data_IF_945379329865
#
_entry.id   IF_945379329865
#
_cell.length_a   1.000
_cell.length_b   1.000
_cell.length_c   1.000
_cell.angle_alpha   90.00
_cell.angle_beta   90.00
_cell.angle_gamma   90.00
#
_symmetry.space_group_name_H-M   'P 1'
#
loop_
_entity.id
_entity.type
_entity.pdbx_description
1 polymer ?
#
# COMPACT_ATOMS: atom_id res chain seq x y z
N UNK A 1 -21.71 22.77 -11.96
CA UNK A 1 -22.68 22.99 -12.64
C UNK A 1 -23.84 23.42 -11.89
N UNK A 2 -24.64 22.55 -11.59
CA UNK A 2 -25.74 23.03 -10.65
C UNK A 2 -25.93 24.16 -9.98
N UNK A 3 -24.82 24.05 -8.79
CA UNK A 3 -24.63 25.56 -8.02
C UNK A 3 -24.31 27.15 -8.92
N UNK A 4 -23.49 26.60 -10.13
CA UNK A 4 -23.12 27.65 -10.53
C UNK A 4 -24.53 28.37 -11.97
N UNK A 5 -25.82 27.49 -12.00
CA UNK A 5 -26.94 27.73 -12.83
C UNK A 5 -26.39 27.58 -14.66
N UNK A 6 -25.18 26.67 -14.65
CA UNK A 6 -24.94 26.69 -15.96
C UNK A 6 -25.81 24.71 -16.41
N UNK A 7 -26.51 24.96 -16.59
CA UNK A 7 -27.87 23.48 -16.55
C UNK A 7 -27.09 23.27 -17.91
N UNK A 8 -27.67 24.09 -18.97
CA UNK A 8 -27.28 23.49 -20.25
C UNK A 8 -26.12 23.29 -20.77
N UNK A 9 -25.00 23.57 -20.12
CA UNK A 9 -23.68 22.89 -20.23
C UNK A 9 -23.71 21.54 -20.14
N UNK A 10 -24.02 21.30 -18.35
CA UNK A 10 -24.50 19.37 -18.26
C UNK A 10 -25.38 18.99 -18.73
N UNK A 11 -26.34 19.81 -19.93
CA UNK A 11 -27.18 18.87 -20.44
C UNK A 11 -26.64 18.65 -21.75
N UNK A 12 -25.68 19.37 -22.76
CA UNK A 12 -25.39 19.64 -23.69
C UNK A 12 -24.07 18.59 -23.66
N UNK A 13 -22.95 18.74 -22.86
CA UNK A 13 -21.71 17.78 -22.88
C UNK A 13 -21.78 17.15 -22.01
N UNK A 14 -22.58 16.72 -21.16
CA UNK A 14 -23.14 15.46 -20.36
C UNK A 14 -23.34 13.98 -20.97
N UNK A 15 -24.33 14.16 -21.80
CA UNK A 15 -24.47 13.15 -22.63
C UNK A 15 -23.40 12.60 -23.61
N UNK A 16 -22.68 13.48 -23.72
CA UNK A 16 -21.27 12.74 -24.93
C UNK A 16 -20.68 12.15 -23.83
N UNK A 17 -20.20 13.34 -22.79
CA UNK A 17 -19.34 12.48 -21.49
C UNK A 17 -19.51 10.76 -21.45
N UNK A 18 -20.76 11.05 -21.54
CA UNK A 18 -21.54 9.48 -20.98
C UNK A 18 -21.33 8.42 -22.17
N UNK A 19 -21.39 8.79 -23.30
CA UNK A 19 -21.25 8.28 -24.62
C UNK A 19 -20.12 7.62 -24.92
N UNK A 20 -19.13 8.42 -24.48
CA UNK A 20 -17.44 8.67 -24.60
C UNK A 20 -17.19 7.62 -23.38
N UNK A 21 -17.23 7.57 -22.50
CA UNK A 21 -17.29 6.16 -21.22
C UNK A 21 -18.08 5.32 -21.53
N UNK A 22 -18.74 4.97 -22.16
CA UNK A 22 -19.60 3.55 -22.63
C UNK A 22 -18.52 3.17 -24.10
N UNK A 23 -18.35 4.07 -24.61
CA UNK A 23 -17.50 3.52 -26.02
C UNK A 23 -16.46 3.22 -25.44
N UNK A 24 -15.70 3.46 -24.16
CA UNK A 24 -14.13 3.69 -23.62
C UNK A 24 -14.04 1.83 -23.13
N UNK A 25 -14.96 2.23 -22.19
CA UNK A 25 -15.11 1.44 -20.96
C UNK A 25 -16.00 -0.45 -21.65
N UNK A 26 -16.82 -0.51 -22.37
CA UNK A 26 -18.07 -1.18 -22.59
C UNK A 26 -17.12 -2.19 -23.63
N UNK A 27 -15.91 -2.09 -24.43
CA UNK A 27 -15.60 -3.42 -24.93
C UNK A 27 -14.86 -4.20 -24.47
N UNK A 28 -14.14 -3.37 -23.42
CA UNK A 28 -13.65 -4.41 -22.13
C UNK A 28 -14.32 -5.67 -21.64
N UNK A 29 -15.57 -4.69 -20.66
CA UNK A 29 -15.91 -5.69 -20.15
C UNK A 29 -17.04 -6.44 -20.92
N UNK A 30 -17.21 -6.23 -22.44
CA UNK A 30 -18.29 -7.48 -23.27
C UNK A 30 -17.47 -8.65 -23.42
N UNK A 31 -16.12 -7.98 -23.56
CA UNK A 31 -14.88 -9.40 -23.91
C UNK A 31 -14.92 -10.61 -22.46
N UNK A 32 -14.57 -9.62 -21.21
CA UNK A 32 -14.04 -10.07 -20.38
C UNK A 32 -16.07 -11.14 -20.00
N UNK A 33 -17.06 -10.53 -20.24
CA UNK A 33 -18.19 -11.48 -19.92
C UNK A 33 -18.47 -12.22 -20.87
N UNK A 34 -17.57 -12.59 -22.04
CA UNK A 34 -18.41 -13.43 -23.25
C UNK A 34 -16.83 -14.56 -22.40
N UNK A 35 -15.86 -14.34 -21.87
CA UNK A 35 -14.82 -15.38 -21.25
C UNK A 35 -15.63 -16.07 -20.12
N UNK A 36 -15.85 -15.15 -18.89
CA UNK A 36 -16.57 -15.13 -17.68
C UNK A 36 -17.82 -14.74 -17.72
N UNK A 37 -19.41 -15.45 -17.87
CA UNK A 37 -20.35 -15.04 -18.16
C UNK A 37 -20.66 -14.35 -16.48
N UNK A 38 -20.27 -14.68 -15.41
CA UNK A 38 -20.03 -14.36 -14.12
C UNK A 38 -19.83 -13.14 -13.90
N UNK A 39 -18.81 -12.66 -14.52
CA UNK A 39 -18.03 -11.44 -14.21
C UNK A 39 -19.18 -10.17 -13.56
N UNK A 40 -20.23 -9.98 -14.28
CA UNK A 40 -21.38 -8.85 -13.82
C UNK A 40 -21.60 -8.79 -12.51
N UNK A 41 -21.77 -9.92 -11.97
CA UNK A 41 -22.17 -10.45 -10.51
C UNK A 41 -20.70 -10.52 -9.86
N UNK A 42 -19.92 -10.63 -10.40
CA UNK A 42 -18.69 -10.60 -9.20
C UNK A 42 -17.74 -8.97 -9.42
N UNK A 43 -17.76 -8.32 -10.24
CA UNK A 43 -17.45 -7.02 -10.40
C UNK A 43 -18.67 -6.03 -10.10
N UNK A 44 -19.86 -5.86 -10.18
CA UNK A 44 -20.83 -4.58 -9.23
C UNK A 44 -21.43 -5.39 -8.37
N UNK A 45 -21.38 -6.33 -8.03
CA UNK A 45 -22.17 -6.95 -6.52
C UNK A 45 -21.30 -7.19 -5.65
N UNK A 46 -20.65 -7.96 -5.74
CA UNK A 46 -19.09 -8.32 -4.72
C UNK A 46 -18.27 -7.11 -4.84
N UNK A 47 -17.84 -7.12 -6.22
CA UNK A 47 -16.48 -5.32 -5.95
C UNK A 47 -17.11 -4.38 -5.33
N UNK A 48 -18.13 -4.08 -5.67
CA UNK A 48 -18.68 -2.59 -5.59
C UNK A 48 -19.68 -2.83 -4.59
N UNK A 49 -20.98 -3.12 -4.41
CA UNK A 49 -21.55 -3.28 -3.55
C UNK A 49 -21.86 -3.79 -2.33
N UNK A 50 -21.11 -5.01 -2.25
CA UNK A 50 -20.47 -5.81 -0.98
C UNK A 50 -19.75 -5.27 -0.36
N UNK A 51 -18.45 -4.57 -0.93
CA UNK A 51 -17.67 -4.20 -0.38
C UNK A 51 -18.00 -2.41 0.16
N UNK A 52 -18.48 -1.81 -0.61
CA UNK A 52 -18.91 -0.39 0.45
C UNK A 52 -20.15 -0.90 1.62
N UNK A 53 -21.11 -1.61 1.24
CA UNK A 53 -22.02 -1.40 2.39
C UNK A 53 -22.50 -2.70 3.13
N UNK A 54 -21.75 -3.89 2.68
CA UNK A 54 -21.78 -5.27 3.60
C UNK A 54 -21.06 -5.83 4.85
N UNK A 55 -21.76 -5.91 5.84
CA UNK A 55 -20.72 -6.64 7.15
C UNK A 55 -19.35 -6.77 6.99
N UNK A 56 -19.16 -7.99 6.42
CA UNK A 56 -18.09 -8.66 6.16
C UNK A 56 -17.06 -7.59 5.23
N UNK A 57 -17.15 -6.16 5.53
CA UNK A 57 -16.12 -5.54 4.63
C UNK A 57 -14.75 -5.69 5.29
N UNK A 58 -13.65 -6.31 4.26
CA UNK A 58 -12.33 -6.36 4.59
C UNK A 58 -11.72 -5.02 5.03
N UNK A 59 -10.89 -4.63 5.97
CA UNK A 59 -10.46 -3.91 6.59
C UNK A 59 -11.58 -2.57 7.01
N UNK A 60 -12.28 -3.33 8.36
CA UNK A 60 -13.52 -2.00 9.00
C UNK A 60 -12.51 -1.42 9.95
N UNK A 61 -12.91 0.11 9.17
CA UNK A 61 -12.63 1.06 9.83
C UNK A 61 -13.55 2.69 9.98
N UNK A 62 -12.88 3.11 10.83
CA UNK A 62 -13.54 4.28 11.54
C UNK A 62 -13.87 5.18 10.45
N UNK A 63 -15.62 6.12 10.35
CA UNK A 63 -15.69 6.97 9.69
C UNK A 63 -14.59 7.90 9.97
N UNK A 64 -13.68 8.58 10.54
CA UNK A 64 -12.99 9.50 10.73
C UNK A 64 -11.20 8.85 10.02
N UNK A 65 -11.10 7.79 9.47
CA UNK A 65 -10.13 7.21 9.28
C UNK A 65 -9.22 8.03 8.20
N UNK A 66 -9.82 8.74 7.05
CA UNK A 66 -9.02 9.24 6.30
C UNK A 66 -8.75 10.68 6.87
N UNK A 67 -8.91 11.70 8.34
CA UNK A 67 -8.76 12.58 8.58
C UNK A 67 -7.25 12.84 8.99
N UNK A 68 -6.45 11.27 9.30
CA UNK A 68 -5.15 12.05 10.14
C UNK A 68 -4.15 11.26 8.83
N UNK A 69 -4.83 10.52 7.80
CA UNK A 69 -3.84 10.07 6.35
C UNK A 69 -3.81 11.51 6.13
N UNK A 70 -5.11 12.66 5.73
CA UNK A 70 -5.09 13.51 4.97
C UNK A 70 -3.51 14.62 5.67
N UNK A 71 -3.82 14.69 7.07
CA UNK A 71 -2.33 15.20 7.80
C UNK A 71 -1.07 14.83 7.50
N UNK A 72 -1.38 13.87 7.28
CA UNK A 72 0.17 12.47 7.18
C UNK A 72 0.44 12.57 5.46
N UNK A 73 -0.23 13.14 4.90
CA UNK A 73 -0.16 12.97 3.50
C UNK A 73 0.63 14.84 3.12
N UNK A 74 0.06 15.29 3.74
CA UNK A 74 0.35 16.76 3.94
C UNK A 74 1.84 17.30 4.31
N UNK A 75 2.34 15.66 5.10
CA UNK A 75 3.25 16.16 5.66
C UNK A 75 4.32 16.88 4.51
N UNK A 76 5.47 17.29 4.62
CA UNK A 76 5.74 18.11 6.23
C UNK A 76 5.22 19.80 6.08
N UNK A 77 3.97 19.89 5.12
CA UNK A 77 3.27 21.45 5.20
C UNK A 77 1.67 21.23 5.65
N UNK A 78 1.54 20.29 6.93
CA UNK A 78 0.29 19.62 7.31
C UNK A 78 0.34 21.02 8.14
N UNK A 79 1.11 22.11 8.78
CA UNK A 79 0.54 23.44 9.58
C UNK A 79 -0.10 24.45 8.44
N UNK A 80 0.09 24.31 7.53
CA UNK A 80 -0.57 25.11 6.70
C UNK A 80 -1.98 24.64 6.41
N UNK A 81 -2.58 23.85 6.70
CA UNK A 81 -3.75 23.15 6.58
C UNK A 81 -4.67 23.83 6.55
N UNK A 82 -4.56 24.79 8.53
CA UNK A 82 -5.61 25.44 9.04
C UNK A 82 -6.21 26.99 8.27
N UNK A 83 -4.81 27.81 7.85
CA UNK A 83 -4.69 28.45 6.85
C UNK A 83 -5.87 28.25 5.30
N UNK A 84 -5.27 27.11 4.96
CA UNK A 84 -5.75 27.01 3.49
C UNK A 84 -7.09 26.83 3.37
N UNK A 85 -8.04 25.68 4.97
CA UNK A 85 -9.22 25.62 4.88
C UNK A 85 -10.06 26.71 5.45
N UNK A 86 -9.22 27.97 6.35
CA UNK A 86 -9.87 29.38 6.61
C UNK A 86 -9.67 29.88 5.43
N UNK A 87 -8.79 30.16 4.46
CA UNK A 87 -8.84 30.81 2.97
C UNK A 87 -9.76 30.11 2.10
N UNK A 88 -10.15 29.13 1.59
CA UNK A 88 -10.91 28.26 0.68
C UNK A 88 -12.09 28.50 1.10
N UNK A 89 -12.39 28.53 2.96
CA UNK A 89 -13.69 29.24 3.39
C UNK A 89 -14.63 30.31 2.92
N UNK A 90 -13.50 31.43 3.05
CA UNK A 90 -14.00 32.67 2.74
C UNK A 90 -13.85 32.77 1.85
N UNK A 91 -13.36 31.96 0.59
CA UNK A 91 -13.17 32.05 -0.79
C UNK A 91 -14.38 31.29 -1.71
N UNK A 92 -15.02 30.50 -0.74
CA UNK A 92 -16.09 29.40 -1.41
C UNK A 92 -17.01 30.03 -2.16
N UNK A 93 -17.51 31.27 -2.48
CA UNK A 93 -18.37 31.91 -3.29
C UNK A 93 -17.69 31.82 -5.17
N UNK A 94 -16.21 31.74 -4.75
CA UNK A 94 -15.11 32.06 -6.27
C UNK A 94 -15.47 30.54 -6.82
N UNK A 95 -15.99 29.89 -8.32
CA UNK A 95 -15.86 29.18 -9.06
C UNK A 95 -15.32 28.13 -8.87
N UNK A 96 -13.76 28.22 -9.17
CA UNK A 96 -12.65 27.51 -8.98
C UNK A 96 -12.29 27.01 -7.48
N UNK A 97 -12.42 27.77 -6.25
CA UNK A 97 -12.46 27.28 -5.20
C UNK A 97 -13.43 26.45 -4.89
N UNK A 98 -14.50 27.16 -5.06
CA UNK A 98 -15.75 25.99 -5.17
C UNK A 98 -15.84 24.79 -5.42
N UNK A 99 -15.39 24.55 -6.87
CA UNK A 99 -15.23 23.33 -7.47
C UNK A 99 -13.88 22.12 -6.42
N UNK A 100 -12.81 23.20 -5.99
CA UNK A 100 -12.03 22.34 -5.28
C UNK A 100 -12.11 22.09 -3.76
N UNK A 101 -13.22 23.10 -3.31
CA UNK A 101 -13.85 22.05 -1.91
C UNK A 101 -14.49 21.17 -2.21
N UNK A 102 -15.39 20.85 -3.41
CA UNK A 102 -16.44 19.94 -3.70
C UNK A 102 -15.43 18.69 -4.13
N UNK A 103 -14.84 18.70 -5.25
CA UNK A 103 -13.52 17.69 -5.42
C UNK A 103 -13.00 17.28 -3.94
N UNK A 104 -12.62 18.00 -3.01
CA UNK A 104 -11.95 17.53 -1.88
C UNK A 104 -13.21 16.84 -1.42
N UNK A 105 -14.28 17.44 -0.80
CA UNK A 105 -15.07 16.95 0.44
C UNK A 105 -15.87 16.01 0.06
N UNK A 106 -16.43 16.10 -1.25
CA UNK A 106 -17.30 15.13 -1.99
C UNK A 106 -16.86 13.04 -1.72
N UNK A 107 -15.66 13.11 -2.17
CA UNK A 107 -15.50 11.76 -2.36
C UNK A 107 -14.45 11.39 -1.10
N UNK A 108 -14.11 12.61 -0.39
CA UNK A 108 -13.65 12.31 0.94
C UNK A 108 -14.79 11.75 1.93
N UNK A 109 -15.88 11.96 1.95
CA UNK A 109 -17.60 12.02 2.48
C UNK A 109 -18.05 10.89 1.98
N UNK A 110 -17.71 10.44 1.20
CA UNK A 110 -18.22 8.79 0.13
C UNK A 110 -17.35 7.86 0.31
N UNK A 111 -16.36 8.11 0.67
CA UNK A 111 -14.95 7.07 0.85
C UNK A 111 -15.25 6.74 2.35
N UNK A 112 -15.27 7.79 3.44
CA UNK A 112 -15.41 8.12 4.21
C UNK A 112 -16.80 7.26 4.88
N UNK A 113 -17.40 7.18 4.40
CA UNK A 113 -18.99 6.42 4.69
C UNK A 113 -19.20 4.45 4.30
N UNK A 114 -18.18 4.49 3.23
CA UNK A 114 -17.63 3.15 3.26
C UNK A 114 -17.40 2.25 4.34
N UNK A 115 -17.74 1.06 4.35
CA UNK A 115 -17.52 -0.07 5.28
C UNK A 115 -15.56 0.04 5.63
N UNK A 116 -15.67 -0.37 4.48
CA UNK A 116 -14.11 -0.97 3.48
C UNK A 116 -13.40 -0.17 3.72
N UNK A 117 -12.27 -0.05 3.99
CA UNK A 117 -11.03 1.14 3.91
C UNK A 117 -9.87 1.07 3.57
N UNK A 118 -9.34 1.33 3.00
CA UNK A 118 -7.68 1.35 2.35
C UNK A 118 -6.79 2.52 2.47
N UNK A 119 -6.11 2.91 2.86
CA UNK A 119 -5.34 4.00 2.99
C UNK A 119 -5.03 4.70 1.81
N UNK A 120 -5.05 4.16 0.63
CA UNK A 120 -4.82 4.53 -1.02
C UNK A 120 -6.09 4.94 -1.53
N UNK A 121 -7.15 5.05 -0.96
CA UNK A 121 -8.49 5.28 -1.51
C UNK A 121 -8.25 7.05 -1.61
N UNK A 122 -7.72 7.46 -0.76
CA UNK A 122 -7.87 9.03 -0.52
C UNK A 122 -6.97 9.56 -1.65
N UNK A 123 -6.00 8.79 -2.45
CA UNK A 123 -5.25 9.77 -3.21
C UNK A 123 -5.83 10.65 -3.88
N UNK A 124 -7.26 10.54 -5.16
CA UNK A 124 -7.64 11.65 -5.43
C UNK A 124 -8.73 12.82 -4.48
N UNK A 125 -8.22 12.85 -3.40
CA UNK A 125 -8.93 14.14 -2.43
C UNK A 125 -7.29 15.06 -2.50
N UNK A 126 -5.96 14.07 -2.98
CA UNK A 126 -4.88 14.91 -2.25
C UNK A 126 -4.55 16.15 -3.46
N UNK A 127 -4.90 15.83 -4.60
CA UNK A 127 -4.88 16.91 -5.87
C UNK A 127 -5.59 18.42 -5.31
N UNK A 128 -6.91 18.33 -5.28
CA UNK A 128 -7.45 19.11 -5.31
C UNK A 128 -7.49 20.37 -3.37
N UNK A 129 -6.62 19.12 -2.72
CA UNK A 129 -6.19 19.64 -1.41
C UNK A 129 -4.78 20.58 -1.77
N UNK A 130 -3.62 19.72 -2.57
CA UNK A 130 -2.37 20.63 -2.94
C UNK A 130 -2.62 21.49 -3.70
N UNK A 131 -3.90 21.96 -4.89
CA UNK A 131 -4.06 23.32 -5.11
C UNK A 131 -5.00 24.11 -4.24
N UNK A 132 -5.74 23.90 -3.69
CA UNK A 132 -5.72 24.56 -2.01
C UNK A 132 -4.46 25.15 -1.22
N UNK A 133 -3.76 24.45 -0.82
CA UNK A 133 -2.30 24.61 -0.20
C UNK A 133 -1.64 25.68 -0.74
N UNK A 134 -1.73 25.12 -2.32
CA UNK A 134 -0.68 26.21 -3.65
C UNK A 134 -1.54 27.67 -3.07
N UNK A 135 -2.03 27.95 -3.58
CA UNK A 135 -2.68 29.09 -3.67
C UNK A 135 -2.95 29.71 -2.38
N UNK A 136 -3.13 29.10 -0.52
CA UNK A 136 -2.85 29.51 0.45
C UNK A 136 -1.52 30.38 0.82
N UNK A 137 -0.73 29.44 -0.20
CA UNK A 137 0.77 29.28 0.30
C UNK A 137 1.38 30.54 -1.17
N UNK A 138 1.10 30.55 -2.19
CA UNK A 138 1.49 31.48 -2.78
C UNK A 138 1.21 32.96 -2.33
N UNK A 139 -0.57 32.74 -1.94
CA UNK A 139 -0.74 34.34 -1.20
C UNK A 139 0.26 34.80 0.13
N UNK A 140 0.37 34.27 0.80
CA UNK A 140 0.97 34.09 2.10
C UNK A 140 2.50 34.80 1.94
N UNK A 141 3.04 34.46 0.63
CA UNK A 141 4.32 34.81 -0.06
C UNK A 141 4.34 35.90 -0.39
N UNK A 142 3.58 36.18 -1.33
CA UNK A 142 3.24 37.96 -2.17
C UNK A 142 2.85 38.84 -0.91
N UNK A 143 2.33 38.78 0.02
CA UNK A 143 2.04 39.42 1.36
C UNK A 143 2.86 39.57 2.65
N UNK A 144 3.80 38.58 2.17
CA UNK A 144 5.09 38.74 3.17
C UNK A 144 4.97 37.42 4.62
N UNK A 145 4.06 37.13 4.55
CA UNK A 145 3.78 36.80 6.06
C UNK A 145 4.09 35.00 6.26
N UNK A 146 5.04 35.12 6.25
CA UNK A 146 6.13 33.46 7.10
C UNK A 146 5.65 33.37 8.27
N UNK A 147 4.25 33.78 8.95
CA UNK A 147 4.54 32.89 10.43
C UNK A 147 3.72 32.15 10.43
N UNK A 148 3.05 31.60 9.75
CA UNK A 148 2.67 30.15 9.20
C UNK A 148 3.89 29.23 8.49
N UNK A 149 4.45 29.53 8.16
CA UNK A 149 5.81 28.55 7.39
C UNK A 149 6.86 28.59 8.61
N UNK A 150 6.90 29.84 9.48
CA UNK A 150 8.19 29.62 10.22
C UNK A 150 7.79 28.54 11.47
N UNK A 151 6.30 28.58 12.14
CA UNK A 151 5.71 27.52 12.88
C UNK A 151 6.01 26.35 12.05
N UNK A 152 5.43 26.02 10.96
CA UNK A 152 5.80 25.06 10.00
C UNK A 152 7.05 24.22 10.25
N UNK A 153 7.99 25.14 9.82
CA UNK A 153 9.86 24.55 9.94
C UNK A 153 9.84 24.19 11.00
N UNK A 154 9.47 24.89 12.21
CA UNK A 154 10.27 24.77 13.49
C UNK A 154 9.26 23.43 13.90
N UNK A 155 8.48 23.33 14.02
CA UNK A 155 7.42 22.19 14.96
C UNK A 155 7.75 20.96 13.79
N UNK A 156 7.90 21.11 12.68
CA UNK A 156 8.38 19.58 11.90
C UNK A 156 10.04 19.44 12.22
N UNK A 157 10.82 20.22 12.04
CA UNK A 157 11.99 20.27 12.86
C UNK A 157 12.38 19.60 13.65
N UNK A 158 11.34 19.95 14.70
CA UNK A 158 11.69 19.50 16.12
C UNK A 158 11.00 18.20 16.15
N UNK A 159 10.34 17.42 15.41
CA UNK A 159 9.66 16.20 15.46
C UNK A 159 10.85 15.52 14.77
N UNK A 160 11.01 16.02 13.63
CA UNK A 160 11.92 14.92 13.35
C UNK A 160 13.35 14.54 13.61
N UNK A 161 13.47 15.71 14.76
CA UNK A 161 14.72 15.75 15.70
C UNK A 161 14.56 14.59 16.68
N UNK A 162 13.15 14.80 17.08
CA UNK A 162 12.59 14.19 18.11
C UNK A 162 12.80 12.53 17.62
N UNK A 163 12.48 12.47 16.33
CA UNK A 163 12.20 10.62 16.01
C UNK A 163 13.91 10.68 15.90
N UNK A 164 14.60 11.65 15.32
CA UNK A 164 16.62 11.15 15.34
C UNK A 164 16.42 10.78 17.04
N UNK A 165 16.48 11.56 17.72
CA UNK A 165 17.00 10.74 18.96
C UNK A 165 15.94 9.53 19.70
N UNK A 166 14.77 9.58 19.15
CA UNK A 166 13.87 8.84 19.40
C UNK A 166 14.61 6.94 18.03
N UNK A 167 15.25 7.23 17.27
CA UNK A 167 15.92 6.07 16.76
C UNK A 167 17.34 5.72 17.63
N UNK A 168 18.20 6.64 17.80
CA UNK A 168 19.44 6.80 19.05
C UNK A 168 19.05 5.68 19.99
N UNK A 169 18.08 6.37 20.63
CA UNK A 169 17.88 5.54 21.81
C UNK A 169 17.33 3.93 21.96
N UNK A 170 16.23 4.11 21.03
CA UNK A 170 16.34 2.82 20.39
C UNK A 170 17.34 1.89 20.43
N UNK A 171 18.40 2.33 19.14
CA UNK A 171 19.36 1.76 18.96
C UNK A 171 20.04 1.58 19.70
N UNK A 172 20.10 1.91 20.47
CA UNK A 172 21.23 1.82 22.06
C UNK A 172 20.51 1.05 23.14
N UNK A 173 19.12 0.50 23.48
CA UNK A 173 18.23 0.11 24.20
C UNK A 173 17.92 -1.38 23.86
N UNK A 174 17.39 -1.19 22.24
CA UNK A 174 17.21 -2.40 21.49
C UNK A 174 17.65 -2.42 20.00
N UNK A 175 18.69 -2.95 19.35
CA UNK A 175 18.91 -2.72 18.19
C UNK A 175 18.26 -3.06 17.45
N UNK A 176 17.90 -2.02 16.37
CA UNK A 176 16.78 -2.21 15.43
C UNK A 176 17.46 -2.48 14.16
N UNK A 177 18.77 -2.12 13.70
CA UNK A 177 19.75 -2.04 12.62
C UNK A 177 21.01 -2.92 13.38
N UNK A 178 20.76 -4.55 13.06
CA UNK A 178 21.86 -5.44 13.83
C UNK A 178 22.81 -5.44 12.81
N UNK A 179 24.12 -5.10 12.91
CA UNK A 179 24.85 -5.36 11.93
C UNK A 179 24.73 -4.66 10.81
N UNK A 180 24.00 -3.81 10.14
CA UNK A 180 23.46 -2.58 9.40
C UNK A 180 24.13 -1.15 9.21
N UNK A 181 25.56 -0.91 9.35
CA UNK A 181 25.81 0.75 9.69
C UNK A 181 25.24 1.42 8.40
N UNK A 182 25.18 0.58 7.02
CA UNK A 182 24.97 1.71 5.98
C UNK A 182 23.08 1.94 5.88
N UNK A 183 22.67 1.00 6.42
CA UNK A 183 20.53 1.50 6.45
C UNK A 183 20.58 2.36 7.62
N UNK A 184 21.26 1.82 8.57
CA UNK A 184 21.59 3.26 9.91
C UNK A 184 21.59 4.50 9.56
N UNK A 185 22.99 4.65 8.41
CA UNK A 185 23.49 5.70 8.12
C UNK A 185 23.06 6.62 7.30
N UNK A 186 21.71 5.52 6.02
CA UNK A 186 20.74 5.72 5.67
C UNK A 186 19.70 7.46 6.01
N UNK A 187 19.04 5.60 7.37
CA UNK A 187 18.15 6.35 7.95
C UNK A 187 18.27 7.87 8.67
N UNK A 188 19.37 7.91 9.64
CA UNK A 188 19.96 9.13 9.83
C UNK A 188 20.19 10.10 9.04
N UNK A 189 20.20 10.07 8.04
CA UNK A 189 20.82 11.15 6.70
C UNK A 189 19.47 11.27 6.26
N UNK A 190 18.17 10.76 6.36
CA UNK A 190 17.25 11.07 6.26
C UNK A 190 16.62 12.10 6.90
N UNK A 191 16.53 11.33 8.13
CA UNK A 191 16.07 12.49 9.34
C UNK A 191 16.99 13.79 9.58
N UNK A 192 18.28 14.08 9.59
CA UNK A 192 19.09 14.67 9.25
C UNK A 192 18.52 15.63 8.22
N UNK A 193 18.33 15.54 7.19
CA UNK A 193 17.97 16.20 6.28
C UNK A 193 17.07 16.34 6.31
N UNK A 194 15.64 16.09 6.96
CA UNK A 194 14.54 16.53 6.94
C UNK A 194 14.38 17.81 8.18
N UNK A 195 15.42 17.48 9.16
CA UNK A 195 15.43 18.18 10.87
C UNK A 195 16.21 19.30 9.82
N UNK A 196 17.05 19.71 8.78
CA UNK A 196 17.77 20.83 8.70
C UNK A 196 16.77 21.44 7.33
N UNK A 197 16.24 20.77 6.63
CA UNK A 197 15.26 21.80 5.72
C UNK A 197 14.40 22.32 6.65
N UNK A 198 13.86 21.25 7.29
CA UNK A 198 12.71 22.14 8.24
C UNK A 198 13.00 23.23 8.79
N UNK A 199 14.42 23.02 9.34
CA UNK A 199 14.60 24.42 10.24
C UNK A 199 15.23 25.83 9.48
N UNK A 200 15.46 24.96 8.40
CA UNK A 200 15.85 26.49 7.37
C UNK A 200 15.08 26.94 7.50
N UNK A 201 13.37 26.21 6.53
CA UNK A 201 12.04 27.02 6.36
C UNK A 201 11.79 27.95 7.90
N UNK A 202 11.75 27.59 9.00
CA UNK A 202 11.46 28.33 10.54
C UNK A 202 12.36 28.99 10.96
N UNK A 203 13.76 29.37 10.25
CA UNK A 203 14.34 30.47 10.46
C UNK A 203 14.41 31.39 9.23
N UNK A 204 14.47 31.10 8.10
CA UNK A 204 13.90 32.26 6.74
C UNK A 204 13.05 31.70 6.10
N UNK A 205 11.72 31.77 6.98
CA UNK A 205 10.31 31.29 5.64
C UNK A 205 10.08 31.66 4.72
N UNK A 206 10.36 32.82 4.48
CA UNK A 206 10.35 33.44 2.82
C UNK A 206 10.86 33.14 1.82
N UNK A 207 12.52 33.11 2.19
CA UNK A 207 13.63 32.40 1.10
C UNK A 207 13.25 31.15 1.35
N UNK A 208 13.46 29.97 2.21
CA UNK A 208 13.25 28.71 2.40
C UNK A 208 12.16 27.76 2.55
N UNK A 209 10.76 28.84 1.88
CA UNK A 209 9.93 28.10 1.84
C UNK A 209 9.19 26.79 0.92
N UNK A 210 10.17 26.49 0.11
CA UNK A 210 10.51 25.12 -0.64
C UNK A 210 11.34 24.18 0.30
N UNK A 211 12.42 24.46 0.36
CA UNK A 211 13.27 23.60 1.08
C UNK A 211 12.63 22.14 1.72
N UNK A 212 11.65 22.38 2.56
CA UNK A 212 11.02 21.11 2.97
C UNK A 212 10.78 20.08 1.59
N UNK A 213 10.50 20.08 0.78
CA UNK A 213 10.55 19.65 -0.26
C UNK A 213 11.93 18.66 -0.79
N UNK A 214 12.87 19.05 -0.94
CA UNK A 214 14.00 18.45 -0.67
C UNK A 214 14.22 16.98 0.36
N UNK A 215 14.00 17.78 1.73
CA UNK A 215 13.90 16.61 2.85
C UNK A 215 12.52 15.41 2.65
N UNK A 216 11.45 15.81 1.80
CA UNK A 216 10.66 14.85 1.63
C UNK A 216 11.30 14.08 0.87
N UNK A 217 12.05 14.96 -1.09
CA UNK A 217 12.18 13.95 -1.53
C UNK A 217 13.80 12.93 -1.44
N UNK A 218 14.43 13.25 -0.37
CA UNK A 218 15.65 12.55 0.32
C UNK A 218 14.87 11.42 1.17
N UNK A 219 13.84 11.33 1.89
CA UNK A 219 12.92 9.95 2.40
C UNK A 219 12.35 9.40 1.05
N UNK A 220 11.57 9.73 0.35
CA UNK A 220 11.15 9.10 -1.17
C UNK A 220 12.25 7.99 -1.43
N UNK A 221 13.56 9.23 -1.70
CA UNK A 221 14.61 8.03 -2.56
C UNK A 221 15.57 7.48 -1.47
N UNK A 222 15.78 7.93 -0.32
CA UNK A 222 16.42 6.52 1.16
C UNK A 222 15.94 5.91 1.40
N UNK A 223 14.32 6.01 1.63
CA UNK A 223 13.91 5.07 2.65
C UNK A 223 13.50 3.81 2.03
N UNK A 224 13.38 2.83 1.11
CA UNK A 224 13.34 1.53 0.89
C UNK A 224 14.92 1.19 1.74
N UNK A 225 16.19 1.98 0.78
CA UNK A 225 17.18 1.28 1.25
C UNK A 225 17.53 1.24 2.65
N UNK A 226 17.06 2.00 3.59
CA UNK A 226 17.55 2.35 4.60
C UNK A 226 16.45 1.84 5.83
N UNK A 227 15.50 0.80 5.38
CA UNK A 227 15.09 0.06 6.18
C UNK A 227 15.85 -0.91 6.70
N UNK A 228 15.28 -1.73 8.02
CA UNK A 228 15.97 -2.50 7.92
C UNK A 228 16.04 -4.10 7.78
N UNK A 229 17.17 -4.66 8.26
CA UNK A 229 16.65 -5.70 6.80
C UNK A 229 15.29 -6.63 7.64
N UNK A 230 14.95 -6.72 9.15
CA UNK A 230 14.07 -7.45 9.85
C UNK A 230 12.85 -6.95 9.22
N UNK A 231 12.74 -5.82 8.96
CA UNK A 231 11.45 -5.06 8.20
C UNK A 231 11.29 -5.68 6.82
N UNK A 232 12.10 -5.86 6.02
CA UNK A 232 12.49 -6.41 4.71
C UNK A 232 12.31 -7.63 4.71
N UNK A 233 13.14 -8.57 5.46
CA UNK A 233 12.82 -10.25 5.31
C UNK A 233 11.70 -10.52 5.84
N UNK A 234 10.78 -9.97 6.57
CA UNK A 234 9.47 -10.21 7.09
C UNK A 234 8.33 -9.55 6.40
N UNK A 235 8.48 -9.20 5.04
CA UNK A 235 7.52 -8.90 4.45
C UNK A 235 7.67 -8.92 2.79
N UNK A 236 9.01 -9.10 2.82
CA UNK A 236 9.26 -8.91 1.32
C UNK A 236 9.69 -10.39 0.62
N UNK A 237 9.12 -11.25 0.46
CA UNK A 237 9.25 -12.95 -0.17
C UNK A 237 10.50 -13.12 -1.60
N UNK A 238 10.00 -11.43 -2.43
CA UNK A 238 10.22 -11.82 -3.49
C UNK A 238 12.17 -11.60 -3.38
N UNK A 239 13.02 -11.46 -2.47
CA UNK A 239 14.32 -11.37 -3.04
C UNK A 239 14.92 -12.80 -1.78
N UNK A 240 14.17 -13.19 -0.96
CA UNK A 240 14.43 -14.40 -0.36
C UNK A 240 14.28 -15.68 -1.60
N UNK A 241 12.61 -15.67 -2.19
CA UNK A 241 12.83 -16.59 -3.38
C UNK A 241 14.16 -16.38 -4.48
N UNK A 242 13.99 -15.04 -5.33
CA UNK A 242 14.94 -14.87 -5.85
C UNK A 242 17.05 -15.29 -5.46
N UNK A 243 17.15 -15.57 -4.14
CA UNK A 243 18.20 -15.84 -3.95
C UNK A 243 18.36 -17.12 -3.67
N UNK A 244 17.64 -17.92 -3.88
CA UNK A 244 17.22 -19.72 -4.11
C UNK A 244 16.34 -19.63 -5.64
N UNK A 245 16.40 -19.10 -6.41
CA UNK A 245 15.71 -19.31 -7.43
C UNK A 245 16.07 -20.23 -8.38
N UNK A 246 17.47 -20.73 -8.61
CA UNK A 246 17.98 -22.16 -8.86
C UNK A 246 17.25 -23.49 -8.31
N UNK A 247 17.58 -23.50 -7.44
CA UNK A 247 16.94 -24.56 -6.49
C UNK A 247 15.24 -24.90 -6.55
N UNK A 248 14.89 -23.87 -6.42
CA UNK A 248 13.04 -23.44 -6.43
C UNK A 248 13.26 -23.78 -8.12
N UNK A 249 14.08 -23.37 -8.86
CA UNK A 249 13.06 -23.62 -10.43
C UNK A 249 13.79 -25.26 -11.33
N UNK A 250 14.32 -25.89 -10.28
CA UNK A 250 14.67 -27.13 -10.04
C UNK A 250 13.74 -28.10 -9.53
N UNK A 251 12.79 -27.25 -8.60
CA UNK A 251 11.22 -28.26 -7.50
C UNK A 251 9.83 -28.29 -8.98
N UNK A 252 9.85 -29.56 -9.39
CA UNK A 252 8.52 -30.03 -10.00
C UNK A 252 7.34 -29.32 -9.28
N UNK A 253 7.39 -29.45 -8.07
CA UNK A 253 5.78 -28.62 -7.51
C UNK A 253 6.25 -27.90 -6.28
N UNK A 254 5.83 -26.94 -6.21
CA UNK A 254 5.67 -25.64 -5.33
C UNK A 254 4.30 -25.54 -4.80
N UNK A 255 4.48 -24.86 -3.54
CA UNK A 255 3.47 -24.73 -2.13
C UNK A 255 3.74 -23.83 -2.12
N UNK A 256 2.51 -23.04 -1.05
CA UNK A 256 2.76 -22.10 0.15
C UNK A 256 1.64 -21.30 0.37
N UNK A 257 1.58 -21.56 1.76
CA UNK A 257 0.63 -20.44 2.86
C UNK A 257 0.18 -19.10 2.74
N UNK A 258 1.27 -18.46 2.33
CA UNK A 258 1.16 -17.14 1.97
C UNK A 258 0.63 -16.73 0.55
N UNK A 259 -0.23 -15.56 0.21
CA UNK A 259 -0.31 -15.06 -1.06
C UNK A 259 0.78 -14.41 -1.85
N UNK A 260 1.44 -13.80 -0.70
CA UNK A 260 2.49 -12.54 -0.83
C UNK A 260 3.49 -13.68 -1.73
N UNK A 261 4.05 -14.45 -0.84
CA UNK A 261 4.90 -15.49 -1.01
C UNK A 261 4.50 -16.38 -2.33
N UNK A 262 3.69 -17.10 -2.45
CA UNK A 262 3.04 -17.49 -3.51
C UNK A 262 3.13 -16.48 -5.02
N UNK A 263 3.00 -15.12 -4.74
CA UNK A 263 2.79 -14.48 -6.07
C UNK A 263 4.33 -14.19 -6.26
N UNK A 264 5.12 -14.22 -4.89
CA UNK A 264 6.69 -14.12 -5.29
C UNK A 264 7.41 -15.22 -6.11
N UNK A 265 6.81 -16.05 -6.01
CA UNK A 265 7.63 -17.77 -6.35
C UNK A 265 7.23 -17.62 -8.14
N UNK A 266 5.49 -17.58 -8.36
CA UNK A 266 4.58 -17.36 -10.11
C UNK A 266 5.93 -16.19 -10.29
N UNK A 267 6.11 -15.18 -9.98
CA UNK A 267 6.62 -13.90 -10.89
C UNK A 267 8.03 -14.59 -11.08
N UNK A 268 9.22 -14.73 -10.38
CA UNK A 268 10.59 -15.10 -10.11
C UNK A 268 10.74 -16.35 -11.38
N UNK A 269 9.53 -17.39 -10.83
CA UNK A 269 9.55 -18.82 -11.42
C UNK A 269 9.13 -18.77 -13.16
N UNK A 270 8.32 -17.58 -13.17
CA UNK A 270 7.32 -17.56 -14.42
C UNK A 270 6.88 -18.91 -14.25
N UNK A 271 5.92 -19.17 -13.42
CA UNK A 271 5.52 -20.34 -13.18
C UNK A 271 4.06 -20.17 -12.14
N UNK A 272 2.47 -20.43 -13.11
CA UNK A 272 1.27 -20.27 -12.48
C UNK A 272 0.86 -21.46 -11.25
N UNK A 273 2.00 -22.27 -11.39
CA UNK A 273 1.34 -23.77 -10.86
C UNK A 273 1.70 -23.99 -8.73
N UNK A 274 1.32 -23.18 -8.65
CA UNK A 274 1.88 -22.51 -6.92
C UNK A 274 0.56 -23.39 -6.71
N UNK A 275 0.57 -24.58 -5.36
CA UNK A 275 -0.10 -24.84 -4.51
C UNK A 275 -0.18 -24.08 -3.37
N UNK A 276 -1.57 -23.55 -3.14
CA UNK A 276 -2.19 -22.72 -1.71
C UNK A 276 -2.15 -24.00 -0.73
N UNK A 277 -1.67 -23.78 0.26
CA UNK A 277 -1.53 -24.37 1.42
C UNK A 277 -2.27 -23.61 3.05
N UNK A 278 -3.80 -24.27 2.84
CA UNK A 278 -4.46 -23.76 3.90
C UNK A 278 -4.82 -22.01 3.92
N UNK A 279 -4.43 -21.43 2.88
CA UNK A 279 -4.61 -20.06 2.50
C UNK A 279 -5.38 -19.47 0.65
N UNK A 280 -6.47 -18.80 1.15
CA UNK A 280 -7.62 -18.24 0.21
C UNK A 280 -7.55 -16.69 0.09
N UNK A 281 -7.64 -16.49 0.98
CA UNK A 281 -7.98 -14.76 0.87
C UNK A 281 -9.05 -14.01 -0.06
N UNK A 282 -8.16 -13.61 -1.25
CA UNK A 282 -8.64 -12.66 -1.98
C UNK A 282 -9.01 -13.62 -3.21
N UNK A 283 -8.06 -14.81 -3.65
CA UNK A 283 -8.32 -15.85 -4.61
C UNK A 283 -9.55 -16.73 -4.26
N UNK A 284 -10.22 -16.98 -2.89
CA UNK A 284 -11.91 -17.77 -2.66
C UNK A 284 -12.22 -17.78 -3.89
N UNK A 285 -12.65 -16.69 -4.20
CA UNK A 285 -14.16 -16.61 -5.26
C UNK A 285 -13.42 -17.31 -6.86
N UNK A 286 -12.61 -17.05 -7.24
CA UNK A 286 -11.94 -17.72 -8.53
C UNK A 286 -11.47 -19.71 -7.62
N UNK A 287 -10.98 -19.54 -6.32
CA UNK A 287 -10.84 -21.09 -6.34
C UNK A 287 -11.78 -22.05 -6.19
N UNK A 288 -13.30 -21.02 -6.02
CA UNK A 288 -14.63 -22.08 -5.60
C UNK A 288 -14.81 -22.54 -7.46
N UNK A 289 -13.98 -22.27 -8.67
CA UNK A 289 -14.59 -22.55 -10.10
C UNK A 289 -13.86 -23.81 -9.89
N UNK A 290 -14.59 -25.51 -10.92
CA UNK A 290 -13.84 -26.36 -11.19
C UNK A 290 -12.77 -26.61 -12.01
N UNK A 291 -12.36 -26.04 -12.71
CA UNK A 291 -11.31 -25.95 -13.48
C UNK A 291 -9.90 -25.99 -12.35
N UNK A 292 -9.89 -25.38 -11.52
CA UNK A 292 -9.19 -25.38 -10.21
C UNK A 292 -9.16 -26.09 -9.58
N UNK A 293 -10.07 -26.85 -9.13
CA UNK A 293 -9.99 -27.69 -8.06
C UNK A 293 -8.86 -28.71 -8.36
N UNK A 294 -7.94 -28.44 -6.72
CA UNK A 294 -6.26 -29.23 -6.34
C UNK A 294 -5.76 -28.14 -6.60
N UNK A 295 -5.83 -27.43 -6.82
CA UNK A 295 -4.74 -26.26 -6.53
C UNK A 295 -4.77 -25.71 -5.09
N UNK A 296 -5.03 -26.74 -4.36
CA UNK A 296 -5.20 -26.39 -2.72
C UNK A 296 -5.64 -27.36 -2.02
N UNK A 297 -4.39 -27.48 -0.97
CA UNK A 297 -4.43 -28.46 0.14
C UNK A 297 -5.02 -27.73 1.30
N UNK A 298 -5.51 -28.63 2.07
CA UNK A 298 -5.99 -28.19 3.43
C UNK A 298 -4.66 -29.33 4.52
N UNK A 299 -4.73 -28.49 5.54
CA UNK A 299 -4.22 -29.09 6.80
C UNK A 299 -4.55 -30.40 6.84
N UNK A 300 -5.56 -31.60 6.79
CA UNK A 300 -5.80 -32.32 6.72
C UNK A 300 -4.82 -33.56 5.69
N UNK A 301 -5.00 -33.03 4.59
CA UNK A 301 -4.53 -33.35 3.83
C UNK A 301 -2.99 -33.39 3.10
N UNK A 302 -2.24 -32.10 3.72
CA UNK A 302 -0.63 -32.06 3.44
C UNK A 302 0.30 -33.46 3.43
N UNK A 303 -0.01 -34.58 4.40
CA UNK A 303 0.75 -35.49 4.40
C UNK A 303 0.85 -36.31 3.11
N UNK A 304 -0.28 -36.81 2.51
CA UNK A 304 -0.86 -37.06 2.00
C UNK A 304 -0.25 -36.30 0.20
N UNK A 305 -0.69 -35.09 0.30
CA UNK A 305 0.19 -34.18 -0.84
C UNK A 305 1.65 -34.08 -0.99
N UNK A 306 2.21 -34.22 0.16
CA UNK A 306 4.21 -33.96 0.10
C UNK A 306 4.25 -35.17 -0.35
N UNK A 307 3.78 -36.29 0.33
CA UNK A 307 4.22 -37.77 -0.28
C UNK A 307 4.31 -38.22 -1.53
N UNK A 308 2.76 -37.80 -2.41
CA UNK A 308 2.72 -37.90 -3.68
C UNK A 308 3.81 -36.43 -4.71
N UNK A 309 3.43 -35.32 -3.88
CA UNK A 309 4.55 -34.42 -4.95
C UNK A 309 5.92 -35.13 -4.91
N UNK A 310 6.11 -35.29 -4.03
CA UNK A 310 7.66 -36.12 -3.86
C UNK A 310 8.09 -37.27 -4.29
N UNK A 311 6.98 -38.22 -4.55
CA UNK A 311 7.11 -39.39 -5.92
C UNK A 311 7.27 -39.01 -6.92
N UNK A 312 6.63 -37.92 -7.70
CA UNK A 312 6.73 -37.26 -8.67
C UNK A 312 8.05 -36.80 -9.15
N UNK A 313 8.57 -35.66 -8.04
CA UNK A 313 10.08 -34.89 -8.41
C UNK A 313 10.04 -34.30 -6.83
N UNK A 314 11.05 -33.16 -7.09
CA UNK A 314 11.64 -32.34 -5.68
C UNK A 314 10.70 -31.33 -5.51
N UNK A 315 10.08 -31.14 -4.39
CA UNK A 315 9.50 -30.09 -3.74
C UNK A 315 9.91 -29.07 -3.20
N UNK A 316 9.34 -28.01 -3.62
CA UNK A 316 9.69 -26.38 -3.07
C UNK A 316 8.81 -25.51 -2.38
N UNK A 317 9.07 -25.67 -1.21
CA UNK A 317 8.05 -24.95 -0.23
C UNK A 317 8.16 -23.45 0.33
N UNK A 318 7.43 -22.68 0.02
CA UNK A 318 7.86 -21.53 0.90
C UNK A 318 6.95 -21.05 1.98
N UNK A 319 7.02 -20.91 3.08
CA UNK A 319 5.94 -20.69 4.37
C UNK A 319 6.64 -19.39 5.17
N UNK A 320 5.24 -18.78 5.40
CA UNK A 320 5.31 -17.85 6.19
C UNK A 320 5.06 -18.13 7.84
N UNK A 321 5.49 -17.99 9.04
CA UNK A 321 5.41 -18.57 9.98
C UNK A 321 5.27 -17.72 11.09
N UNK A 322 4.41 -16.82 10.99
CA UNK A 322 4.05 -15.56 12.18
C UNK A 322 3.66 -15.87 13.13
N UNK A 323 2.38 -15.98 13.20
CA UNK A 323 1.22 -17.30 13.93
C UNK A 323 1.27 -17.94 14.31
N UNK A 324 0.99 -18.64 15.34
CA UNK A 324 0.92 -19.34 16.36
C UNK A 324 0.20 -20.86 14.95
N UNK A 325 -0.68 -20.09 14.67
CA UNK A 325 -1.45 -21.42 13.39
C UNK A 325 -0.55 -21.73 12.14
N UNK A 326 -0.13 -20.14 11.54
CA UNK A 326 0.78 -20.48 10.39
C UNK A 326 2.37 -21.15 11.29
N UNK A 327 3.02 -21.21 11.87
CA UNK A 327 3.96 -21.93 12.89
C UNK A 327 3.72 -23.31 12.74
N UNK A 328 1.85 -23.65 13.42
CA UNK A 328 1.55 -25.02 13.30
C UNK A 328 1.92 -25.52 11.71
N UNK A 329 1.10 -25.35 10.77
CA UNK A 329 0.99 -25.48 9.70
C UNK A 329 2.39 -25.77 9.21
N UNK A 330 3.97 -24.86 9.70
CA UNK A 330 4.96 -25.84 9.14
C UNK A 330 5.55 -26.61 9.94
N UNK A 331 5.06 -26.77 11.02
CA UNK A 331 5.43 -28.29 11.90
C UNK A 331 4.74 -29.75 11.31
N UNK A 332 4.09 -29.93 10.48
CA UNK A 332 3.37 -30.65 10.01
C UNK A 332 3.84 -30.84 8.37
N UNK A 333 5.08 -29.93 8.05
CA UNK A 333 5.85 -30.08 6.91
C UNK A 333 7.10 -31.34 7.46
N UNK A 334 7.05 -32.44 6.79
CA UNK A 334 8.82 -33.14 6.98
C UNK A 334 9.83 -32.16 7.33
N UNK A 335 10.32 -33.06 8.18
CA UNK A 335 11.97 -32.18 8.76
C UNK A 335 13.08 -32.86 7.98
N UNK A 336 12.90 -33.84 6.73
CA UNK A 336 14.31 -34.48 6.48
C UNK A 336 14.81 -33.51 4.95
N UNK A 337 13.73 -32.04 5.02
CA UNK A 337 14.54 -31.30 3.40
C UNK A 337 15.51 -30.55 4.34
N UNK A 338 15.79 -29.71 2.96
CA UNK A 338 16.78 -28.95 3.37
C UNK A 338 15.75 -27.17 3.28
N UNK A 339 16.53 -26.45 4.79
CA UNK A 339 15.48 -25.41 5.53
C UNK A 339 16.59 -24.13 4.62
N UNK A 340 15.99 -23.20 4.97
CA UNK A 340 16.79 -21.69 4.86
C UNK A 340 15.70 -21.24 5.24
N UNK A 341 15.80 -20.40 6.24
CA UNK A 341 14.89 -19.19 6.90
C UNK A 341 15.32 -18.03 6.98
N UNK A 342 14.48 -16.80 6.58
CA UNK A 342 14.62 -15.58 6.82
C UNK A 342 13.65 -14.26 7.36
N UNK A 343 14.28 -14.38 8.17
CA UNK A 343 12.76 -13.70 9.33
C UNK A 343 11.47 -14.76 9.71
N UNK A 344 10.40 -14.18 9.60
CA UNK A 344 9.01 -14.75 9.33
C UNK A 344 8.58 -15.75 8.19
N UNK A 345 10.07 -16.14 7.54
CA UNK A 345 9.78 -16.66 5.73
C UNK A 345 10.59 -18.30 6.13
N UNK A 346 10.15 -19.16 5.52
CA UNK A 346 10.98 -20.74 5.69
C UNK A 346 11.13 -20.93 4.13
N UNK A 347 11.89 -21.66 3.48
CA UNK A 347 11.98 -21.93 2.16
C UNK A 347 12.77 -23.75 2.68
N UNK A 348 11.84 -24.16 2.13
CA UNK A 348 11.92 -25.92 2.54
C UNK A 348 12.05 -26.10 1.26
N UNK A 349 13.29 -27.22 0.78
CA UNK A 349 13.42 -28.26 -0.58
C UNK A 349 13.41 -29.50 0.00
N UNK A 350 12.58 -30.06 -0.55
CA UNK A 350 12.51 -31.80 -0.42
C UNK A 350 13.10 -32.56 -1.64
N UNK A 351 13.70 -33.52 -1.24
CA UNK A 351 14.50 -34.39 -2.26
C UNK A 351 12.91 -35.51 -2.99
N UNK A 352 13.30 -35.94 -4.28
CA UNK A 352 12.52 -36.77 -4.66
C UNK A 352 12.71 -38.08 -4.03
N UNK A 353 11.40 -38.59 -3.42
CA UNK A 353 11.41 -39.96 -2.73
C UNK A 353 12.03 -41.02 -3.47
N UNK A 354 12.95 -41.95 -3.01
CA UNK A 354 13.48 -43.24 -3.64
C UNK A 354 12.21 -43.86 -3.84
N UNK A 355 11.76 -44.87 -5.17
CA UNK A 355 10.83 -45.41 -5.67
C UNK A 355 10.84 -46.71 -4.56
#
# INVERSE_FOLDING_TARGET
MLWQRRLTELLRFGPLAVVIAIAVCLPWALAVHQQEPDYWRYFFWHEHIRRFAGDNAQHAQPWWFYLPLLIAACLPWALLLPVTFKQAWQRKSRPDTAFLLLWLVLPLAFLSLSKGKLPTYILPCLLPLALLMADALVEHLNQGRGRALRVNGIVNAALTFLGLLALIYVQLKQPVYENEPMHLLLAVIVLTGWTLTNALQGIRPLTFWALPAVGSWLLIVLLPAALPNDVVYNKTPDQFVARHQAELAACTHLLSNDLGAASALSWRLKRPDITLFNTWGELEYGLGYPDVQGRQVRLQGIDAWVTKARSEGRVGVIMRGKSDEELRELELLPKDGQRYDEGNLAILIYEKSAP
#
